data_IF_051419636463
#
_entry.id   IF_051419636463
#
_cell.length_a   1.000
_cell.length_b   1.000
_cell.length_c   1.000
_cell.angle_alpha   90.00
_cell.angle_beta   90.00
_cell.angle_gamma   90.00
#
_symmetry.space_group_name_H-M   'P 1'
#
loop_
_entity.id
_entity.type
_entity.pdbx_description
1 polymer ?
#
# COMPACT_ATOMS: atom_id res chain seq x y z
N UNK A 1 -4.49 -32.56 19.87
CA UNK A 1 -3.72 -31.44 18.84
C UNK A 1 -2.80 -30.90 19.58
N UNK A 2 -1.60 -30.84 19.56
CA UNK A 2 -0.41 -29.69 19.82
C UNK A 2 -0.92 -28.18 18.93
N UNK A 3 -1.16 -26.95 19.97
CA UNK A 3 -1.48 -25.69 19.42
C UNK A 3 -0.20 -25.40 18.85
N UNK A 4 -0.56 -25.25 17.63
CA UNK A 4 0.80 -25.03 16.62
C UNK A 4 1.61 -23.84 17.04
N UNK A 5 3.01 -24.39 16.93
CA UNK A 5 4.40 -23.05 17.35
C UNK A 5 3.63 -21.54 17.28
N UNK A 6 3.70 -20.59 18.38
CA UNK A 6 3.51 -19.62 18.41
C UNK A 6 4.26 -18.71 17.45
N UNK A 7 4.94 -19.36 16.94
CA UNK A 7 5.93 -18.54 15.34
C UNK A 7 5.13 -18.88 14.45
N UNK A 8 4.86 -20.17 13.60
CA UNK A 8 3.75 -20.82 12.91
C UNK A 8 2.38 -20.06 13.05
N UNK A 9 2.18 -19.95 14.09
CA UNK A 9 0.97 -18.52 14.29
C UNK A 9 0.76 -17.28 13.80
N UNK A 10 2.21 -16.69 14.16
CA UNK A 10 2.67 -14.96 13.60
C UNK A 10 2.55 -15.85 11.87
N UNK A 11 3.60 -16.72 11.79
CA UNK A 11 3.60 -16.39 10.11
C UNK A 11 2.26 -16.35 9.50
N UNK A 12 1.13 -17.47 10.06
CA UNK A 12 0.19 -17.50 9.01
C UNK A 12 -1.20 -16.07 9.21
N UNK A 13 -0.13 -15.29 10.35
CA UNK A 13 -1.28 -14.21 10.81
C UNK A 13 -0.28 -12.77 9.61
N UNK A 14 0.83 -13.30 9.13
CA UNK A 14 1.55 -12.31 8.43
C UNK A 14 1.15 -12.23 6.95
N UNK A 15 1.08 -13.32 6.52
CA UNK A 15 0.69 -14.11 5.34
C UNK A 15 -0.15 -13.27 5.13
N UNK A 16 -1.77 -13.29 5.45
CA UNK A 16 -2.76 -12.32 5.32
C UNK A 16 -2.81 -10.76 4.89
N UNK A 17 -1.60 -10.88 5.94
CA UNK A 17 -1.16 -8.73 6.01
C UNK A 17 -0.62 -8.78 4.85
N UNK A 18 0.31 -9.36 4.03
CA UNK A 18 1.26 -9.11 2.99
C UNK A 18 0.31 -8.81 1.50
N UNK A 19 -1.07 -9.27 1.68
CA UNK A 19 -1.78 -8.91 0.50
C UNK A 19 -2.60 -7.35 0.74
N UNK A 20 -2.13 -6.25 1.87
CA UNK A 20 -2.69 -5.58 2.52
C UNK A 20 -2.52 -3.96 0.95
N UNK A 21 -2.99 -3.67 0.72
CA UNK A 21 -2.57 -2.47 -0.34
C UNK A 21 -2.82 -1.66 0.84
N UNK A 22 -1.14 -0.73 0.78
CA UNK A 22 -1.34 0.84 1.10
C UNK A 22 -2.34 1.78 1.17
N UNK A 23 -2.42 3.01 1.56
CA UNK A 23 -3.26 4.04 1.44
C UNK A 23 -2.77 4.43 0.31
N UNK A 24 -4.18 4.98 -0.27
CA UNK A 24 -3.37 5.58 -1.83
C UNK A 24 -2.54 6.69 -1.98
N UNK A 25 -2.26 7.56 -0.75
CA UNK A 25 -1.60 8.26 -0.42
C UNK A 25 0.15 7.84 -0.22
N UNK A 26 -0.12 6.78 0.39
CA UNK A 26 1.46 6.18 0.51
C UNK A 26 2.01 5.35 -0.58
N UNK A 27 0.97 4.78 -1.70
CA UNK A 27 1.36 4.95 -2.90
C UNK A 27 2.30 5.69 -3.55
N UNK A 28 1.85 6.91 -3.56
CA UNK A 28 2.92 7.60 -4.74
C UNK A 28 3.75 8.14 -3.79
N UNK A 29 3.68 8.27 -2.65
CA UNK A 29 4.99 8.84 -1.67
C UNK A 29 6.24 7.59 -2.12
N UNK A 30 5.57 6.38 -1.87
CA UNK A 30 6.41 5.46 -2.39
C UNK A 30 7.17 5.69 -3.89
N UNK A 31 6.61 5.92 -4.77
CA UNK A 31 6.70 6.07 -6.28
C UNK A 31 7.47 7.06 -6.29
N UNK A 32 7.54 8.13 -5.61
CA UNK A 32 8.30 9.62 -5.52
C UNK A 32 9.23 9.52 -5.12
N UNK A 33 9.68 8.50 -3.67
CA UNK A 33 10.78 8.56 -3.05
C UNK A 33 11.52 7.54 -3.64
N UNK A 34 11.68 7.04 -4.31
CA UNK A 34 12.15 6.03 -5.58
C UNK A 34 12.66 6.84 -6.58
N UNK A 35 12.29 8.04 -7.26
CA UNK A 35 12.48 8.83 -8.18
C UNK A 35 11.48 8.22 -9.27
N UNK A 36 10.49 7.13 -9.15
CA UNK A 36 9.38 6.67 -10.46
C UNK A 36 8.66 7.25 -10.64
N UNK A 37 8.38 7.03 -12.15
CA UNK A 37 6.97 7.80 -12.68
C UNK A 37 5.88 6.43 -12.38
N UNK A 38 4.41 6.89 -13.14
CA UNK A 38 3.54 6.50 -12.52
C UNK A 38 3.37 5.23 -14.08
N UNK A 39 4.27 5.66 -15.34
CA UNK A 39 4.25 5.11 -16.03
C UNK A 39 5.24 3.89 -16.24
N UNK A 40 6.58 4.00 -15.39
CA UNK A 40 7.51 3.00 -15.11
C UNK A 40 6.96 1.95 -14.12
N UNK A 41 6.04 2.77 -12.75
CA UNK A 41 5.24 1.49 -12.62
C UNK A 41 4.05 0.54 -13.40
N UNK A 42 3.64 1.16 -14.38
CA UNK A 42 2.57 0.86 -15.21
C UNK A 42 3.16 -0.30 -16.07
N UNK A 43 4.40 0.08 -16.79
CA UNK A 43 5.18 -0.99 -17.53
C UNK A 43 5.56 -2.40 -16.88
N UNK A 44 6.15 -2.19 -15.42
CA UNK A 44 6.65 -3.11 -14.48
C UNK A 44 5.57 -4.04 -14.40
N UNK A 45 4.19 -3.48 -13.96
CA UNK A 45 2.92 -4.46 -13.56
C UNK A 45 2.19 -4.71 -14.38
N UNK A 46 2.19 -4.39 -15.82
CA UNK A 46 1.62 -4.51 -16.75
C UNK A 46 0.52 -3.92 -17.28
N UNK A 47 0.45 -2.93 -16.69
CA UNK A 47 -1.28 -2.12 -16.88
C UNK A 47 -0.90 -0.50 -17.49
N UNK A 48 -2.08 0.23 -17.59
CA UNK A 48 -2.16 1.27 -18.62
C UNK A 48 -1.29 2.48 -17.10
N UNK A 49 -0.83 3.72 -17.45
CA UNK A 49 -0.74 4.47 -16.59
C UNK A 49 -2.00 4.53 -16.03
N UNK A 50 -2.91 5.08 -16.67
CA UNK A 50 -4.16 5.71 -15.51
C UNK A 50 -4.42 4.74 -14.62
N UNK A 51 -4.12 3.55 -14.79
CA UNK A 51 -4.56 2.45 -13.64
C UNK A 51 -4.05 3.09 -12.94
N UNK A 52 -3.19 3.35 -12.70
CA UNK A 52 -1.56 3.59 -11.63
C UNK A 52 -2.03 4.95 -11.14
N UNK A 53 -2.47 5.66 -12.05
CA UNK A 53 -3.15 7.31 -11.52
C UNK A 53 -4.57 6.61 -10.59
N UNK A 54 -5.26 6.07 -11.19
CA UNK A 54 -6.51 5.95 -10.59
C UNK A 54 -6.59 5.16 -9.37
N UNK A 55 -5.40 4.30 -9.06
CA UNK A 55 -5.07 3.62 -7.84
C UNK A 55 -4.31 4.50 -6.74
N UNK A 56 -3.03 5.71 -7.21
CA UNK A 56 -2.70 6.44 -6.09
C UNK A 56 -4.02 7.87 -6.08
N UNK A 57 -4.99 7.83 -6.27
CA UNK A 57 -6.27 8.38 -6.02
C UNK A 57 -7.57 8.07 -5.10
N UNK A 58 -7.09 6.71 -4.75
CA UNK A 58 -7.96 5.79 -4.54
C UNK A 58 -9.29 6.08 -5.25
N UNK A 59 -9.44 6.08 -6.55
CA UNK A 59 -10.13 5.87 -7.24
C UNK A 59 -10.92 4.70 -8.06
N UNK A 60 -9.72 3.82 -7.62
CA UNK A 60 -10.16 2.40 -7.94
C UNK A 60 -9.28 1.39 -7.40
N UNK A 61 -9.33 0.36 -7.60
CA UNK A 61 -8.07 -0.75 -6.94
C UNK A 61 -8.02 -1.46 -7.85
N UNK A 62 -6.71 -2.32 -7.85
CA UNK A 62 -6.00 -3.14 -8.74
C UNK A 62 -6.69 -4.50 -8.30
N UNK A 63 -6.78 -4.97 -9.67
CA UNK A 63 -7.58 -6.72 -9.50
C UNK A 63 -6.39 -7.59 -9.64
N UNK A 64 -6.77 -9.16 -9.02
CA UNK A 64 -6.18 -9.95 -9.40
C UNK A 64 -5.60 -10.05 -10.97
N UNK A 65 -4.58 -10.59 -11.75
CA UNK A 65 -3.55 -10.63 -11.13
C UNK A 65 -2.35 -9.60 -10.68
N UNK A 66 -2.94 -8.29 -11.38
CA UNK A 66 -2.12 -7.03 -10.91
C UNK A 66 -2.00 -6.57 -9.91
N UNK A 67 -2.95 -6.55 -8.63
CA UNK A 67 -3.03 -5.96 -7.09
C UNK A 67 -1.75 -7.29 -6.76
N UNK A 68 -1.41 -8.10 -6.61
CA UNK A 68 -0.04 -9.06 -6.29
C UNK A 68 1.10 -8.36 -6.86
N UNK A 69 1.34 -8.18 -8.05
CA UNK A 69 2.37 -7.88 -8.66
C UNK A 69 3.21 -6.73 -7.85
N UNK A 70 2.29 -5.35 -7.66
CA UNK A 70 1.32 -4.11 -7.12
C UNK A 70 2.01 -4.36 -5.92
N UNK A 71 1.71 -4.86 -4.86
CA UNK A 71 1.79 -5.38 -3.62
C UNK A 71 3.02 -5.21 -3.46
N UNK A 72 3.74 -6.39 -4.21
CA UNK A 72 5.26 -7.01 -3.98
C UNK A 72 5.79 -5.98 -4.55
N UNK A 73 5.58 -4.96 -5.08
CA UNK A 73 6.36 -3.42 -5.94
C UNK A 73 6.44 -2.46 -4.66
N UNK A 74 5.29 -2.73 -3.93
CA UNK A 74 5.06 -1.52 -2.80
C UNK A 74 5.87 -1.88 -1.48
N UNK A 75 5.78 -2.89 -1.08
CA UNK A 75 6.21 -3.21 -0.11
C UNK A 75 8.22 -3.59 -0.24
N UNK A 76 8.27 -3.87 -1.38
CA UNK A 76 9.75 -3.74 -1.64
C UNK A 76 10.23 -1.87 -1.91
N UNK A 77 9.25 -1.16 -1.97
CA UNK A 77 9.66 0.09 -2.19
C UNK A 77 9.94 0.54 -0.58
N UNK A 78 8.64 -0.01 -0.34
CA UNK A 78 8.63 0.49 1.88
C UNK A 78 9.78 0.16 2.13
N UNK A 79 10.54 -0.89 2.42
CA UNK A 79 11.78 -1.77 2.86
C UNK A 79 12.31 -0.64 2.55
N UNK A 80 12.69 -0.15 1.58
CA UNK A 80 13.79 0.87 0.82
C UNK A 80 13.69 2.42 1.40
N UNK A 81 12.96 2.75 1.21
CA UNK A 81 11.96 3.90 1.55
C UNK A 81 11.06 4.14 3.13
N UNK A 82 11.56 3.75 4.42
CA UNK A 82 10.75 3.53 5.12
C UNK A 82 9.85 5.34 5.55
N UNK A 83 10.78 5.79 5.53
CA UNK A 83 10.28 7.40 6.03
C UNK A 83 8.85 7.48 4.64
N UNK A 84 9.24 7.49 3.46
CA UNK A 84 7.68 7.70 2.72
C UNK A 84 6.66 7.03 3.03
N UNK A 85 6.56 6.01 4.23
CA UNK A 85 5.72 4.65 4.45
C UNK A 85 5.09 5.18 5.62
N UNK A 86 5.84 6.13 6.83
CA UNK A 86 5.13 6.53 7.80
C UNK A 86 3.98 7.81 8.19
N UNK A 87 4.74 8.75 6.60
CA UNK A 87 4.11 10.02 6.76
C UNK A 87 2.60 10.21 6.70
N UNK A 88 1.89 8.84 6.67
CA UNK A 88 0.57 8.95 6.78
C UNK A 88 -0.24 8.88 8.20
N UNK A 89 0.45 8.12 9.27
CA UNK A 89 0.05 8.48 10.64
C UNK A 89 0.15 9.74 11.43
N UNK A 90 0.54 10.72 10.70
CA UNK A 90 0.27 12.58 11.08
C UNK A 90 -0.71 13.08 10.69
N UNK A 91 -2.01 12.75 9.33
CA UNK A 91 -2.82 13.97 9.07
C UNK A 91 -4.08 13.29 9.36
N UNK A 92 -3.88 12.20 9.81
CA UNK A 92 -5.59 11.73 10.71
C UNK A 92 -6.06 13.16 11.22
N UNK A 93 -6.40 13.92 10.94
CA UNK A 93 -7.48 14.60 11.81
C UNK A 93 -8.75 14.48 12.07
N UNK A 94 -9.16 14.63 13.07
CA UNK A 94 -10.28 13.83 13.60
C UNK A 94 -11.23 14.88 12.50
N UNK A 95 -12.02 14.63 11.62
CA UNK A 95 -13.23 15.70 11.41
C UNK A 95 -13.66 15.60 12.27
N UNK A 96 -14.54 16.94 12.82
CA UNK A 96 -15.67 17.22 13.34
C UNK A 96 -16.59 16.64 14.28
N UNK A 97 -16.47 17.10 15.71
CA UNK A 97 -17.10 17.75 16.51
C UNK A 97 -17.71 18.68 16.64
N UNK A 98 -19.33 18.77 16.17
CA UNK A 98 -20.13 19.97 15.85
C UNK A 98 -20.39 20.11 17.57
N UNK A 99 -20.30 21.80 17.60
CA UNK A 99 -20.41 22.12 19.79
C UNK A 99 -21.83 22.91 18.67
N UNK A 100 -22.98 22.45 18.97
CA UNK A 100 -24.20 23.11 19.12
C UNK A 100 -24.06 24.55 20.94
N UNK A 101 -24.06 25.51 20.11
CA UNK A 101 -24.39 26.76 20.84
C UNK A 101 -25.45 27.80 20.79
#
# INVERSE_FOLDING_TARGET
MSDPDPLKRVDALLEGLDEVLPPPRVRAQLRLAANLTQQEIADAVGVRRLSVVNWELGKSNPRRPHRQVYIHLLNQLAKRFPQAAVLDLGSATPASEGGSG
#
